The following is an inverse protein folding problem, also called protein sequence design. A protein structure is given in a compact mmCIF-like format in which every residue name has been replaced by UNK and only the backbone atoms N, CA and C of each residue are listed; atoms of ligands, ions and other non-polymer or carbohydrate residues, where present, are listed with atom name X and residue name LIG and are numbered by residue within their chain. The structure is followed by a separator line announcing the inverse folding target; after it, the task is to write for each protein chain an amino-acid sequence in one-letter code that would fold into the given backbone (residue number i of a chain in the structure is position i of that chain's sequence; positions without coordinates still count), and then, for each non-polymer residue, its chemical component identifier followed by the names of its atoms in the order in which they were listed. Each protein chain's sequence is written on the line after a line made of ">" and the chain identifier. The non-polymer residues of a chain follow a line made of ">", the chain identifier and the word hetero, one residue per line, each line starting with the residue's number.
data_IF_499428151351
#
_entry.id   IF_499428151351
#
_cell.length_a   1.000
_cell.length_b   1.000
_cell.length_c   1.000
_cell.angle_alpha   90.00
_cell.angle_beta   90.00
_cell.angle_gamma   90.00
#
_symmetry.space_group_name_H-M   'P 1'
#
loop_
_entity.id
_entity.type
_entity.pdbx_description
1 polymer ?
#
# COMPACT_ATOMS: atom_id res chain seq x y z
N UNK A 1 -5.81 -15.31 17.36
CA UNK A 1 -6.61 -15.66 18.43
C UNK A 1 -7.80 -14.33 18.66
N UNK A 2 -7.85 -13.44 18.52
CA UNK A 2 -8.99 -12.56 18.24
C UNK A 2 -9.86 -12.54 17.03
N UNK A 3 -9.76 -13.77 15.53
CA UNK A 3 -10.08 -14.05 14.92
C UNK A 3 -10.95 -15.52 15.02
N UNK A 4 -10.96 -16.05 16.02
CA UNK A 4 -11.26 -17.26 16.37
C UNK A 4 -10.31 -18.53 15.94
N UNK A 5 -8.85 -18.12 15.61
CA UNK A 5 -8.27 -19.43 15.46
C UNK A 5 -8.16 -20.21 17.01
N UNK A 6 -7.64 -21.20 16.73
CA UNK A 6 -7.04 -21.62 18.34
C UNK A 6 -5.81 -21.26 18.79
N UNK A 7 -5.44 -21.42 20.47
CA UNK A 7 -4.06 -20.74 20.85
C UNK A 7 -3.47 -21.45 20.38
N UNK A 8 -3.19 -23.12 20.40
CA UNK A 8 -2.36 -23.82 19.41
C UNK A 8 -1.77 -23.65 18.21
N UNK A 9 -2.17 -22.61 17.15
CA UNK A 9 -2.29 -22.45 16.07
C UNK A 9 -0.47 -21.33 15.77
N UNK A 10 0.33 -21.62 15.33
CA UNK A 10 1.06 -21.28 14.90
C UNK A 10 0.61 -20.09 13.78
N UNK A 11 1.43 -18.96 14.40
CA UNK A 11 1.35 -17.41 13.49
C UNK A 11 2.58 -16.76 13.53
N UNK A 12 2.77 -16.69 12.45
CA UNK A 12 4.34 -15.71 12.15
C UNK A 12 4.05 -14.51 10.88
N UNK A 13 4.75 -13.41 10.95
CA UNK A 13 4.85 -13.06 9.95
C UNK A 13 5.73 -12.58 8.92
N UNK A 14 5.69 -12.13 7.68
CA UNK A 14 6.60 -12.01 6.48
C UNK A 14 6.69 -10.94 6.06
N UNK A 15 7.94 -10.61 5.77
CA UNK A 15 8.50 -9.36 5.41
C UNK A 15 9.20 -9.04 3.45
N UNK A 16 8.32 -8.83 2.65
CA UNK A 16 8.93 -9.20 1.37
C UNK A 16 8.73 -7.76 1.11
N UNK A 17 8.50 -6.18 1.66
CA UNK A 17 7.66 -5.15 1.17
C UNK A 17 6.46 -5.68 0.48
N UNK A 18 5.80 -4.91 -0.26
CA UNK A 18 4.98 -4.98 -1.44
C UNK A 18 4.46 -6.25 -1.86
N UNK A 19 5.69 -7.37 -1.27
CA UNK A 19 5.67 -8.89 -2.30
C UNK A 19 5.07 -9.87 -0.63
N UNK A 20 5.00 -9.04 -0.08
CA UNK A 20 4.97 -9.93 1.21
C UNK A 20 3.46 -10.80 1.40
N UNK A 21 2.21 -10.01 0.76
CA UNK A 21 0.94 -11.33 1.02
C UNK A 21 1.26 -12.25 -0.13
N UNK A 22 2.04 -11.70 -1.39
CA UNK A 22 1.96 -13.32 -2.50
C UNK A 22 3.10 -13.89 -1.85
N UNK A 23 3.75 -13.55 -1.24
CA UNK A 23 4.99 -14.27 -0.54
C UNK A 23 4.25 -15.55 0.72
N UNK A 24 3.49 -15.05 1.39
CA UNK A 24 2.63 -15.88 2.29
C UNK A 24 2.04 -16.42 1.90
N UNK A 25 1.47 -16.34 0.79
CA UNK A 25 0.28 -17.00 0.30
C UNK A 25 1.62 -18.30 -0.24
N UNK A 26 2.45 -18.51 -1.66
CA UNK A 26 3.21 -19.53 -1.26
C UNK A 26 3.90 -20.24 -0.66
N UNK A 27 4.42 -19.43 0.17
CA UNK A 27 4.56 -20.48 1.48
C UNK A 27 3.62 -20.89 2.29
N UNK A 28 2.76 -21.07 2.50
CA UNK A 28 1.72 -21.75 2.68
C UNK A 28 1.29 -23.06 1.84
N UNK A 29 1.18 -22.72 0.66
CA UNK A 29 1.01 -23.27 -0.29
C UNK A 29 2.53 -24.45 -0.06
N UNK A 30 3.53 -24.47 0.05
CA UNK A 30 4.92 -24.78 0.62
C UNK A 30 4.48 -25.96 1.71
N UNK A 31 3.74 -25.45 2.74
CA UNK A 31 3.56 -25.88 4.29
C UNK A 31 2.50 -26.89 4.18
N UNK A 32 1.39 -26.70 3.36
CA UNK A 32 0.45 -28.10 2.66
C UNK A 32 1.15 -29.01 1.74
N UNK A 33 1.59 -28.65 0.95
CA UNK A 33 2.62 -29.79 0.41
C UNK A 33 3.70 -30.87 0.88
N UNK A 34 4.10 -30.48 2.02
CA UNK A 34 5.42 -30.84 2.50
C UNK A 34 4.88 -31.75 3.59
N UNK A 35 3.43 -31.56 3.67
CA UNK A 35 2.86 -32.05 4.93
C UNK A 35 2.65 -31.55 6.73
N UNK A 36 3.64 -30.35 6.51
CA UNK A 36 3.38 -29.55 7.71
C UNK A 36 1.90 -29.21 8.32
N UNK A 37 1.15 -28.90 7.39
CA UNK A 37 -0.12 -28.47 8.10
C UNK A 37 -1.29 -28.74 6.91
N UNK A 38 -2.26 -29.25 7.40
CA UNK A 38 -3.24 -29.67 6.18
C UNK A 38 -4.17 -28.72 5.76
N UNK A 39 -4.63 -27.58 7.07
CA UNK A 39 -4.93 -26.01 6.19
C UNK A 39 -3.58 -24.85 6.89
N UNK A 40 -3.83 -24.22 6.04
CA UNK A 40 -2.71 -22.77 6.54
C UNK A 40 -4.11 -21.34 5.89
N UNK A 41 -4.23 -20.16 6.57
CA UNK A 41 -4.47 -19.53 6.41
C UNK A 41 -3.67 -18.09 5.94
N UNK A 42 -3.48 -17.65 5.08
CA UNK A 42 -2.09 -16.95 4.49
C UNK A 42 -3.32 -15.52 3.75
N UNK A 43 -2.31 -14.68 4.07
CA UNK A 43 -2.46 -12.96 3.58
C UNK A 43 -1.38 -12.02 3.92
N UNK A 44 -2.13 -10.80 3.43
CA UNK A 44 -1.61 -9.56 4.39
C UNK A 44 -2.56 -8.12 4.16
N UNK A 45 -2.13 -7.89 4.91
CA UNK A 45 -2.92 -6.36 5.67
C UNK A 45 -1.84 -5.49 5.44
N UNK A 46 -2.48 -3.81 5.61
CA UNK A 46 -1.63 -2.69 5.92
C UNK A 46 -2.49 -1.67 5.98
N UNK A 47 -1.68 -0.90 7.13
CA UNK A 47 -2.42 0.30 7.64
C UNK A 47 -1.61 1.35 7.82
N UNK A 48 -1.20 2.35 6.86
CA UNK A 48 -0.09 3.31 6.21
C UNK A 48 -0.67 4.53 7.26
N UNK A 49 -2.12 4.83 7.78
CA UNK A 49 -2.31 5.70 8.82
C UNK A 49 -2.24 5.61 9.89
N UNK A 50 -1.63 4.00 10.57
CA UNK A 50 -1.16 3.84 11.76
C UNK A 50 0.15 3.69 11.67
N UNK A 51 1.22 4.10 10.75
CA UNK A 51 2.13 3.93 10.75
C UNK A 51 3.15 4.80 11.73
N UNK A 52 3.95 4.21 12.43
CA UNK A 52 4.25 5.19 13.51
C UNK A 52 5.85 6.08 13.03
N UNK A 53 5.70 7.01 13.94
CA UNK A 53 6.94 7.78 13.96
C UNK A 53 7.98 7.13 15.10
N UNK A 54 9.05 6.74 15.08
CA UNK A 54 10.15 6.20 15.43
C UNK A 54 10.92 6.96 15.73
N UNK A 55 11.81 6.70 17.15
CA UNK A 55 13.11 7.27 17.45
C UNK A 55 14.19 6.61 18.20
N UNK A 56 15.14 6.12 17.87
CA UNK A 56 16.14 5.64 18.58
C UNK A 56 16.83 5.39 19.92
N UNK A 57 15.57 5.81 21.20
CA UNK A 57 15.85 6.33 22.61
C UNK A 57 17.11 4.91 23.25
N UNK A 58 17.10 4.02 23.28
CA UNK A 58 17.58 2.96 24.44
C UNK A 58 18.80 3.24 24.51
N UNK A 59 19.61 4.18 24.11
CA UNK A 59 21.14 4.65 24.91
C UNK A 59 20.49 6.05 25.49
N UNK A 60 19.59 6.77 25.84
CA UNK A 60 19.29 8.04 25.89
C UNK A 60 19.38 9.07 24.88
N UNK A 61 19.20 10.20 25.24
CA UNK A 61 19.33 11.31 25.02
C UNK A 61 19.57 12.41 25.90
N UNK A 62 20.49 12.74 25.93
CA UNK A 62 20.95 13.71 27.14
C UNK A 62 21.03 15.26 26.86
N UNK A 63 21.24 15.73 25.48
CA UNK A 63 21.43 17.14 24.65
C UNK A 63 21.00 17.35 23.81
N UNK A 64 20.49 18.30 23.21
CA UNK A 64 20.23 19.04 21.92
C UNK A 64 18.63 18.99 21.21
N UNK A 65 18.36 18.61 19.69
CA UNK A 65 17.49 18.87 19.16
C UNK A 65 17.19 16.47 19.00
N UNK A 66 16.02 16.09 18.90
CA UNK A 66 15.81 14.93 18.46
C UNK A 66 14.64 15.00 17.16
N UNK A 67 15.20 13.81 16.62
CA UNK A 67 14.63 13.42 15.18
C UNK A 67 14.14 11.96 15.51
N UNK A 68 12.41 12.12 14.95
CA UNK A 68 11.89 10.94 14.61
C UNK A 68 11.91 10.37 13.42
N UNK A 69 11.91 9.70 12.91
CA UNK A 69 11.77 8.69 11.56
C UNK A 69 10.46 8.48 11.36
N UNK A 70 9.78 8.22 10.29
CA UNK A 70 8.71 8.03 9.66
C UNK A 70 8.78 6.60 9.38
N UNK A 71 7.99 5.67 9.69
CA UNK A 71 8.62 4.40 9.40
C UNK A 71 7.88 3.58 8.21
N UNK A 72 7.10 4.47 7.83
CA UNK A 72 6.38 3.84 6.21
C UNK A 72 7.16 4.75 5.44
N UNK A 73 7.37 5.60 5.04
CA UNK A 73 8.58 6.19 4.27
C UNK A 73 10.03 5.46 4.50
N UNK A 74 10.49 5.22 5.80
CA UNK A 74 11.96 4.43 5.57
C UNK A 74 12.29 3.16 5.61
N UNK A 75 10.30 2.60 5.77
CA UNK A 75 10.94 0.77 5.86
C UNK A 75 10.21 0.94 4.30
N UNK A 76 8.84 0.96 4.10
CA UNK A 76 8.30 0.64 3.02
C UNK A 76 8.80 1.72 0.45
N UNK A 77 8.93 3.13 1.81
CA UNK A 77 9.40 4.35 0.13
C UNK A 77 10.36 4.70 -0.15
N UNK A 78 11.56 4.08 1.13
CA UNK A 78 12.87 4.82 0.59
C UNK A 78 14.00 3.36 -0.20
N UNK A 79 14.44 3.96 -0.61
CA UNK A 79 15.51 2.52 -1.52
C UNK A 79 16.51 2.96 -0.84
N UNK A 80 16.76 1.54 -0.13
CA UNK A 80 17.91 2.08 0.79
C UNK A 80 19.03 1.40 -0.19
N UNK A 81 19.54 1.42 -1.75
CA UNK A 81 20.66 1.47 -2.71
C UNK A 81 21.01 2.45 -2.60
N UNK A 82 19.93 3.36 -3.37
CA UNK A 82 20.33 4.39 -3.49
C UNK A 82 20.29 6.21 -2.40
N UNK A 83 19.49 6.17 -1.88
CA UNK A 83 19.14 6.66 -0.86
C UNK A 83 18.03 7.82 -1.31
N UNK A 84 17.14 7.31 -1.76
CA UNK A 84 16.24 8.36 -2.57
C UNK A 84 14.51 8.17 -2.05
N UNK A 85 13.83 8.55 -2.47
CA UNK A 85 12.32 8.31 -2.32
C UNK A 85 11.85 7.28 -3.34
N UNK A 86 10.85 6.11 -3.31
CA UNK A 86 10.45 5.24 -4.72
C UNK A 86 10.12 6.67 -5.68
N UNK A 87 9.27 7.71 -5.48
CA UNK A 87 8.97 8.35 -6.45
C UNK A 87 10.19 9.19 -7.37
N UNK A 88 11.43 9.23 -6.61
CA UNK A 88 12.59 9.67 -7.46
C UNK A 88 12.76 8.10 -8.38
N UNK A 89 12.54 7.08 -8.08
CA UNK A 89 12.82 6.05 -8.86
C UNK A 89 11.46 6.13 -10.05
N UNK A 90 10.61 6.51 -9.69
CA UNK A 90 9.68 6.60 -11.04
C UNK A 90 9.82 7.70 -11.88
N UNK A 91 10.34 8.58 -11.51
CA UNK A 91 11.06 10.07 -12.11
C UNK A 91 12.33 9.25 -13.17
N UNK A 92 13.28 8.36 -12.51
CA UNK A 92 14.56 8.02 -12.72
C UNK A 92 13.68 6.89 -14.13
N UNK A 93 12.71 6.69 -13.99
CA UNK A 93 12.07 5.27 -14.96
C UNK A 93 11.46 5.95 -16.14
N UNK A 94 10.68 7.16 -15.79
CA UNK A 94 10.22 8.13 -16.76
C UNK A 94 11.69 8.40 -17.58
N UNK A 95 12.59 9.36 -17.26
CA UNK A 95 13.21 9.80 -17.98
C UNK A 95 14.30 8.60 -18.53
N UNK A 96 14.51 7.67 -18.14
CA UNK A 96 15.25 6.57 -18.72
C UNK A 96 14.45 5.84 -20.01
N UNK A 97 13.35 5.69 -19.84
CA UNK A 97 12.52 5.18 -21.08
C UNK A 97 11.59 6.56 -21.67
N UNK A 98 11.69 7.48 -21.79
CA UNK A 98 11.10 8.87 -22.56
C UNK A 98 9.75 8.54 -22.08
N UNK A 99 9.31 8.23 -21.03
CA UNK A 99 7.64 8.64 -21.08
C UNK A 99 7.27 9.92 -20.52
N UNK A 100 7.21 10.48 -21.37
CA UNK A 100 6.46 11.97 -20.94
C UNK A 100 5.14 12.09 -20.53
N UNK A 101 5.03 13.14 -19.63
CA UNK A 101 3.70 13.60 -18.96
C UNK A 101 2.13 12.81 -19.14
N UNK A 102 2.12 13.39 -20.32
CA UNK A 102 0.80 12.73 -21.23
C UNK A 102 0.74 11.62 -21.36
N UNK A 103 1.65 10.39 -21.27
CA UNK A 103 1.96 9.06 -21.15
C UNK A 103 1.21 8.79 -20.01
N UNK A 104 1.84 9.25 -19.28
CA UNK A 104 1.70 9.21 -17.51
C UNK A 104 0.09 8.90 -17.39
N UNK A 105 -0.29 10.48 -17.30
CA UNK A 105 -1.62 10.97 -17.30
C UNK A 105 -2.81 9.53 -17.92
N UNK A 106 -2.59 9.53 -19.03
CA UNK A 106 -3.17 8.47 -20.04
C UNK A 106 -3.56 7.06 -19.65
N UNK A 107 -2.26 6.48 -18.71
CA UNK A 107 -2.77 5.62 -17.98
C UNK A 107 -3.20 5.60 -17.10
N UNK A 108 -3.19 6.62 -15.82
CA UNK A 108 -3.86 6.98 -14.78
C UNK A 108 -5.15 6.65 -15.08
N UNK A 109 -5.62 7.50 -15.98
CA UNK A 109 -7.28 7.79 -16.59
C UNK A 109 -7.75 6.46 -17.05
N UNK A 110 -7.14 5.22 -17.97
CA UNK A 110 -7.26 4.28 -18.31
C UNK A 110 -7.43 3.51 -17.21
N UNK A 111 -6.71 3.37 -16.34
CA UNK A 111 -6.59 2.47 -14.92
C UNK A 111 -7.83 2.82 -13.81
N UNK A 112 -8.17 4.06 -13.77
CA UNK A 112 -9.08 4.52 -12.98
C UNK A 112 -10.49 3.84 -13.75
N UNK A 113 -10.72 4.39 -14.91
CA UNK A 113 -11.72 3.90 -15.86
C UNK A 113 -12.07 2.55 -15.64
N UNK A 114 -10.96 1.80 -15.72
CA UNK A 114 -11.35 0.03 -15.82
C UNK A 114 -11.83 -0.60 -14.51
N UNK A 115 -10.86 0.36 -13.22
CA UNK A 115 -11.35 0.05 -11.93
C UNK A 115 -12.98 0.58 -11.45
N UNK A 116 -13.30 1.74 -11.82
CA UNK A 116 -14.80 2.25 -12.05
C UNK A 116 -15.81 1.09 -12.42
N UNK A 117 -15.43 0.86 -14.16
CA UNK A 117 -16.39 0.01 -14.54
C UNK A 117 -16.28 -1.38 -14.04
N UNK A 118 -15.00 -2.16 -13.76
CA UNK A 118 -15.53 -3.29 -12.57
C UNK A 118 -16.29 -2.85 -11.10
N UNK A 119 -15.92 -2.25 -10.84
CA UNK A 119 -16.87 -1.76 -9.68
C UNK A 119 -18.44 -1.62 -9.88
N UNK A 120 -18.60 -0.60 -10.61
CA UNK A 120 -20.10 -0.62 -11.22
C UNK A 120 -20.98 -1.83 -11.90
N UNK A 121 -20.07 -3.09 -12.22
CA UNK A 121 -19.73 -4.23 -12.69
C UNK A 121 -19.83 -5.27 -11.53
N UNK A 122 -20.41 -5.00 -10.32
CA UNK A 122 -20.17 -5.39 -9.11
C UNK A 122 -19.57 -6.47 -9.17
N UNK A 123 -18.07 -6.35 -9.72
CA UNK A 123 -16.94 -7.80 -10.26
C UNK A 123 -16.00 -7.98 -8.82
N UNK A 124 -16.64 -7.00 -7.78
CA UNK A 124 -15.82 -6.99 -6.54
C UNK A 124 -16.60 -7.54 -5.50
N UNK A 125 -17.95 -7.80 -5.49
CA UNK A 125 -19.07 -7.97 -4.18
C UNK A 125 -18.74 -9.54 -3.61
N UNK A 126 -18.07 -10.43 -4.16
CA UNK A 126 -18.14 -11.50 -3.50
C UNK A 126 -16.89 -12.05 -2.55
N UNK A 127 -15.80 -10.38 -3.00
CA UNK A 127 -14.87 -10.53 -1.97
C UNK A 127 -14.71 -9.95 -0.97
N UNK A 128 -15.50 -8.56 -1.20
CA UNK A 128 -15.66 -7.45 -0.21
C UNK A 128 -16.63 -8.17 1.25
N UNK A 129 -15.84 -7.80 2.23
CA UNK A 129 -16.36 -7.95 3.35
C UNK A 129 -16.74 -6.97 3.72
N UNK A 130 -18.26 -6.27 4.59
CA UNK A 130 -18.28 -4.71 4.99
C UNK A 130 -17.61 -5.16 6.71
N UNK A 131 -16.63 -3.92 6.80
CA UNK A 131 -16.62 -3.81 8.09
C UNK A 131 -16.71 -2.66 8.73
N UNK A 132 -17.05 -3.07 9.91
CA UNK A 132 -18.01 -1.57 11.06
C UNK A 132 -16.64 -1.09 11.89
N UNK A 133 -16.93 0.29 11.24
CA UNK A 133 -15.93 1.33 12.24
C UNK A 133 -16.94 1.63 12.97
N UNK A 134 -16.11 1.96 14.63
CA UNK A 134 -16.98 2.34 15.61
C UNK A 134 -16.94 4.00 15.38
N UNK A 135 -17.24 5.27 15.48
CA UNK A 135 -17.23 6.14 15.75
C UNK A 135 -18.13 6.62 16.49
N UNK A 136 -17.87 8.40 17.15
CA UNK A 136 -18.23 8.88 17.74
C UNK A 136 -19.47 9.08 17.71
N UNK A 137 -20.20 9.32 16.47
CA UNK A 137 -21.56 10.10 16.16
C UNK A 137 -22.02 8.87 15.50
N UNK A 138 -21.84 7.64 15.96
CA UNK A 138 -22.53 6.11 15.30
C UNK A 138 -21.50 5.33 14.88
N UNK A 139 -21.73 3.67 14.54
CA UNK A 139 -21.01 3.23 13.91
C UNK A 139 -21.35 2.89 12.32
N UNK A 140 -20.18 3.27 11.96
CA UNK A 140 -20.10 3.41 10.13
C UNK A 140 -19.73 2.13 9.69
N UNK A 141 -20.86 1.44 8.71
CA UNK A 141 -20.17 0.47 7.73
C UNK A 141 -19.39 0.73 6.38
N UNK A 142 -17.90 0.34 6.52
CA UNK A 142 -17.19 0.33 5.24
C UNK A 142 -17.15 -0.80 4.31
N UNK A 143 -18.07 -0.49 2.83
CA UNK A 143 -18.18 -1.86 2.11
C UNK A 143 -17.55 -1.21 0.90
N UNK A 144 -17.12 0.05 0.56
CA UNK A 144 -16.73 0.24 -0.84
C UNK A 144 -15.09 0.43 -0.35
N UNK A 145 -14.40 0.10 -1.82
CA UNK A 145 -12.82 1.19 -1.89
C UNK A 145 -13.21 2.44 -2.24
N UNK A 146 -12.45 3.08 -1.14
CA UNK A 146 -12.77 4.73 -1.14
C UNK A 146 -11.80 5.98 -2.80
N UNK A 147 -10.45 4.65 -3.00
CA UNK A 147 -9.02 5.39 -3.89
C UNK A 147 -10.33 5.42 -4.93
N UNK A 148 -11.33 4.31 -6.00
CA UNK A 148 -11.18 4.80 -7.22
C UNK A 148 -11.67 6.01 -7.67
N UNK A 149 -11.45 6.50 -8.59
CA UNK A 149 -11.72 8.19 -8.86
C UNK A 149 -12.88 8.18 -10.20
N UNK A 150 -13.53 7.99 -9.56
CA UNK A 150 -15.49 7.84 -10.63
C UNK A 150 -14.89 9.37 -11.83
N UNK A 151 -15.20 9.22 -12.96
CA UNK A 151 -15.23 10.11 -13.76
C UNK A 151 -13.62 10.56 -14.09
N UNK A 152 -12.65 10.23 -13.89
CA UNK A 152 -11.50 10.57 -14.24
C UNK A 152 -10.99 10.73 -15.57
N UNK A 153 -10.51 12.29 -16.01
CA UNK A 153 -10.36 12.66 -17.25
C UNK A 153 -8.87 13.07 -17.37
N UNK A 154 -8.77 13.15 -18.64
CA UNK A 154 -7.05 13.83 -18.57
C UNK A 154 -6.73 15.12 -18.33
N UNK A 155 -7.95 16.17 -18.29
CA UNK A 155 -7.75 17.53 -18.24
C UNK A 155 -7.85 17.42 -16.33
N UNK A 156 -8.47 16.45 -15.26
CA UNK A 156 -8.23 16.51 -14.12
C UNK A 156 -6.82 15.96 -13.77
N UNK A 157 -5.96 14.70 -14.52
CA UNK A 157 -4.70 14.82 -13.95
C UNK A 157 -3.93 16.02 -14.71
N UNK A 158 -3.81 16.26 -15.65
CA UNK A 158 -3.15 17.43 -16.32
C UNK A 158 -3.09 18.61 -14.96
N UNK A 159 -4.03 18.90 -14.47
CA UNK A 159 -3.94 19.78 -13.35
C UNK A 159 -2.75 19.54 -11.67
N UNK A 160 -2.89 18.24 -11.97
CA UNK A 160 -1.60 17.28 -11.13
C UNK A 160 -0.41 18.06 -10.81
N UNK A 161 0.09 18.31 -9.97
CA UNK A 161 1.72 19.17 -10.10
C UNK A 161 2.46 18.11 -9.23
N UNK A 162 3.74 18.11 -10.00
CA UNK A 162 4.40 16.80 -10.13
C UNK A 162 4.99 16.94 -7.98
N UNK A 163 4.95 15.35 -7.92
CA UNK A 163 5.28 15.42 -6.22
C UNK A 163 6.38 15.07 -5.73
N UNK A 164 7.17 14.79 -6.37
CA UNK A 164 8.60 14.55 -6.29
C UNK A 164 9.98 15.24 -6.48
N UNK A 165 9.63 15.94 -7.55
CA UNK A 165 10.31 16.90 -8.44
C UNK A 165 10.03 18.00 -8.83
N UNK A 166 10.55 19.28 -8.34
CA UNK A 166 10.48 20.33 -8.82
C UNK A 166 9.62 20.73 -10.57
N UNK A 167 10.49 19.87 -11.11
CA UNK A 167 10.28 20.21 -12.29
C UNK A 167 10.20 18.97 -13.43
N UNK A 168 9.67 17.98 -12.50
CA UNK A 168 9.45 16.18 -12.69
C UNK A 168 8.28 16.09 -13.43
N UNK A 169 7.60 15.28 -13.91
CA UNK A 169 6.20 14.65 -14.66
C UNK A 169 5.90 13.54 -13.63
N UNK A 170 6.09 12.80 -12.28
CA UNK A 170 5.43 11.87 -11.46
C UNK A 170 4.37 12.77 -10.31
N UNK A 171 2.84 12.75 -10.87
CA UNK A 171 2.06 13.44 -9.81
C UNK A 171 1.64 12.25 -8.72
N UNK A 172 0.29 12.65 -8.07
CA UNK A 172 -0.27 12.13 -7.38
C UNK A 172 -1.88 10.78 -7.57
N UNK A 173 -1.52 10.72 -9.37
CA UNK A 173 -2.64 10.32 -10.07
C UNK A 173 -2.37 8.52 -10.05
#
# INVERSE_FOLDING_TARGET
>A
INAGFPEESAAWGINQVCGSGLRAVAIAAQHVQLGDADVVAAGGQENMSLSPHVAHLRAGHKMGHMSYLDSMVRDGLWDAFNGYHMGQTAENVAEKWQINRDMQDEFAVGSQKKAEAAQKAGRFVDEIVPFKVKDRRGDKIVEQDEYIRHGATMESMQKLRPAFLKDGTVTAA
#
